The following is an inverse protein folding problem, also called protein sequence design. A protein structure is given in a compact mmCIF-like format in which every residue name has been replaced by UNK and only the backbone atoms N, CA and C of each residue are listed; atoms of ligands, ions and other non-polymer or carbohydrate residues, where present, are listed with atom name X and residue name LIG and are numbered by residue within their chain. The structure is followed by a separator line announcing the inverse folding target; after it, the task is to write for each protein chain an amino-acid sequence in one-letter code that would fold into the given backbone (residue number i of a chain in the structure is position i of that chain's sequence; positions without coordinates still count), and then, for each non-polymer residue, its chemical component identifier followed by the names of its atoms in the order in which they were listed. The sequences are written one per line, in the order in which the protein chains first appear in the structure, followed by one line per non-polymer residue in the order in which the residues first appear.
data_IF_933304617814
#
_entry.id   IF_933304617814
#
_cell.length_a   1.000
_cell.length_b   1.000
_cell.length_c   1.000
_cell.angle_alpha   90.00
_cell.angle_beta   90.00
_cell.angle_gamma   90.00
#
_symmetry.space_group_name_H-M   'P 1'
#
loop_
_entity.id
_entity.type
_entity.pdbx_description
1 polymer ?
#
# COMPACT_ATOMS: atom_id res chain seq x y z
N UNK A 1 -4.21 -22.80 55.41
CA UNK A 1 -5.38 -22.38 55.01
C UNK A 1 -4.69 -21.35 53.72
N UNK A 2 -4.53 -22.11 52.26
CA UNK A 2 -3.89 -21.16 51.22
C UNK A 2 -4.90 -19.86 50.51
N UNK A 3 -4.54 -19.20 50.14
CA UNK A 3 -5.52 -17.93 49.41
C UNK A 3 -4.51 -18.40 47.92
N UNK A 4 -5.66 -19.12 47.05
CA UNK A 4 -5.43 -18.98 45.56
C UNK A 4 -5.83 -17.67 45.09
N UNK A 5 -5.92 -17.00 44.52
CA UNK A 5 -5.82 -15.69 43.58
C UNK A 5 -6.79 -16.50 42.27
N UNK A 6 -7.70 -15.01 42.30
CA UNK A 6 -8.51 -15.74 40.79
C UNK A 6 -8.17 -15.12 39.65
N UNK A 7 -8.46 -16.77 39.14
CA UNK A 7 -8.31 -17.48 37.74
C UNK A 7 -8.60 -15.90 36.94
N UNK A 8 -8.04 -15.46 36.11
CA UNK A 8 -8.55 -14.37 35.05
C UNK A 8 -9.70 -15.37 34.14
N UNK A 9 -10.70 -15.01 33.84
CA UNK A 9 -11.68 -15.56 32.81
C UNK A 9 -10.89 -15.13 31.45
N UNK A 10 -11.18 -16.14 30.53
CA UNK A 10 -10.50 -15.91 28.96
C UNK A 10 -10.86 -14.79 28.45
N UNK A 11 -11.13 -13.92 28.06
CA UNK A 11 -11.74 -13.05 27.47
C UNK A 11 -12.66 -13.47 26.41
N UNK A 12 -13.46 -12.90 25.83
CA UNK A 12 -14.18 -13.14 24.91
C UNK A 12 -13.98 -13.15 23.46
N UNK A 13 -13.94 -14.05 22.66
CA UNK A 13 -13.80 -13.94 21.09
C UNK A 13 -14.07 -12.47 20.66
N UNK A 14 -13.00 -11.94 20.32
CA UNK A 14 -13.54 -10.87 19.15
C UNK A 14 -14.86 -11.38 18.11
N UNK A 15 -15.56 -10.77 17.65
CA UNK A 15 -16.34 -10.82 16.71
C UNK A 15 -16.08 -10.48 15.47
N UNK A 16 -15.33 -11.65 14.33
CA UNK A 16 -15.15 -11.27 13.35
C UNK A 16 -14.52 -12.54 13.32
N UNK A 17 -14.72 -13.29 11.92
CA UNK A 17 -14.58 -14.47 11.28
C UNK A 17 -13.45 -14.39 11.28
N UNK A 18 -12.75 -15.42 12.41
CA UNK A 18 -11.14 -15.82 12.28
C UNK A 18 -10.43 -15.99 10.53
N UNK A 19 -11.79 -16.14 10.11
CA UNK A 19 -10.96 -16.33 8.23
C UNK A 19 -10.65 -14.99 7.68
N UNK A 20 -11.21 -13.81 8.49
CA UNK A 20 -11.15 -12.69 7.68
C UNK A 20 -9.91 -11.96 8.03
N UNK A 21 -9.56 -12.25 9.43
CA UNK A 21 -8.44 -11.83 10.23
C UNK A 21 -7.67 -12.60 9.58
N UNK A 22 -7.12 -13.59 8.81
CA UNK A 22 -6.08 -14.62 8.54
C UNK A 22 -6.01 -14.23 6.73
N UNK A 23 -6.85 -13.41 6.37
CA UNK A 23 -6.77 -13.27 4.64
C UNK A 23 -6.20 -11.70 4.60
N UNK A 24 -6.04 -11.20 5.77
CA UNK A 24 -5.32 -9.70 5.66
C UNK A 24 -4.21 -9.79 5.22
N UNK A 25 -3.57 -9.29 4.01
CA UNK A 25 -2.05 -9.37 3.44
C UNK A 25 -1.10 -8.72 5.21
N UNK A 26 0.02 -9.35 5.60
CA UNK A 26 0.84 -8.97 6.94
C UNK A 26 1.68 -8.67 6.29
N UNK A 27 1.89 -8.07 5.14
CA UNK A 27 2.94 -7.29 4.65
C UNK A 27 2.70 -6.82 3.31
N UNK A 28 2.54 -5.23 3.29
CA UNK A 28 2.73 -4.63 2.03
C UNK A 28 3.70 -4.12 1.50
N UNK A 29 4.51 -4.42 0.29
CA UNK A 29 5.24 -3.94 -0.75
C UNK A 29 4.88 -2.79 -1.56
N UNK A 30 5.77 -1.49 -1.08
CA UNK A 30 5.08 -0.94 -2.34
C UNK A 30 6.42 -0.58 -3.18
N UNK A 31 6.19 -0.12 -4.56
CA UNK A 31 7.58 -0.22 -5.81
C UNK A 31 7.43 0.97 -6.60
N UNK A 32 8.29 1.53 -7.09
CA UNK A 32 8.00 2.49 -8.02
C UNK A 32 8.40 1.91 -9.55
N UNK A 33 8.12 2.08 -10.74
CA UNK A 33 9.11 1.84 -11.79
C UNK A 33 9.89 2.45 -12.17
N UNK A 34 10.00 3.64 -11.53
CA UNK A 34 11.47 4.84 -11.71
C UNK A 34 11.13 5.82 -10.51
N UNK A 35 12.22 6.37 -10.76
CA UNK A 35 12.70 7.53 -9.46
C UNK A 35 11.74 8.54 -9.78
N UNK A 36 11.20 9.30 -8.55
CA UNK A 36 10.10 10.62 -8.16
C UNK A 36 8.65 9.71 -8.88
N UNK A 37 8.30 8.58 -8.88
CA UNK A 37 6.95 8.44 -9.27
C UNK A 37 6.01 8.33 -8.60
N UNK A 38 6.56 8.49 -7.21
CA UNK A 38 5.64 8.78 -5.77
C UNK A 38 5.45 7.51 -5.01
N UNK A 39 5.87 7.01 -5.17
CA UNK A 39 6.31 5.25 -4.39
C UNK A 39 6.39 5.34 -2.63
N UNK A 40 6.72 6.72 -2.15
CA UNK A 40 6.85 6.77 -1.06
C UNK A 40 5.45 7.75 -0.28
N UNK A 41 4.86 8.67 -1.55
CA UNK A 41 4.05 9.21 -1.35
C UNK A 41 2.93 8.04 -0.85
N UNK A 42 2.77 7.02 -1.78
CA UNK A 42 1.89 6.03 -2.05
C UNK A 42 1.74 5.41 -0.35
N UNK A 43 3.14 4.99 0.00
CA UNK A 43 3.51 4.14 0.86
C UNK A 43 3.03 4.85 2.57
N UNK A 44 3.78 6.12 2.47
CA UNK A 44 2.69 6.71 3.81
C UNK A 44 1.50 7.15 3.54
N UNK A 45 0.82 7.20 2.63
CA UNK A 45 -1.32 6.94 2.44
C UNK A 45 -1.49 5.76 3.13
N UNK A 46 -0.84 4.44 2.35
CA UNK A 46 -1.12 3.15 2.61
C UNK A 46 -1.03 3.17 4.59
N UNK A 47 0.46 3.54 4.85
CA UNK A 47 0.45 3.49 6.35
C UNK A 47 -0.29 4.54 7.38
N UNK A 48 -0.92 5.73 6.98
CA UNK A 48 -1.92 6.21 7.83
C UNK A 48 -3.49 5.58 7.38
N UNK A 49 -3.68 5.02 6.06
CA UNK A 49 -4.72 4.53 6.13
C UNK A 49 -5.07 3.62 7.07
N UNK A 50 -3.86 2.34 6.92
CA UNK A 50 -4.40 0.88 7.90
C UNK A 50 -3.70 1.07 9.54
N UNK A 51 -2.76 2.35 9.36
CA UNK A 51 -3.24 2.41 11.00
C UNK A 51 -3.89 3.50 11.61
N UNK A 52 -4.65 4.69 11.37
CA UNK A 52 -5.43 5.23 11.96
C UNK A 52 -7.01 5.29 11.66
N UNK A 53 -7.22 4.43 10.27
CA UNK A 53 -8.16 3.80 10.10
C UNK A 53 -8.59 2.42 10.27
N UNK A 54 -7.77 2.05 10.73
CA UNK A 54 -8.10 0.14 10.91
C UNK A 54 -7.79 0.05 12.42
N UNK A 55 -7.11 0.56 13.17
CA UNK A 55 -6.11 0.80 14.73
C UNK A 55 -5.02 -0.37 14.45
N UNK A 56 -4.38 -0.27 13.16
CA UNK A 56 -3.51 -1.67 13.21
C UNK A 56 -1.82 -0.71 13.71
N UNK A 57 -0.90 -1.61 14.05
CA UNK A 57 0.31 -0.78 14.15
C UNK A 57 0.91 -1.09 12.77
N UNK A 58 1.53 0.09 12.50
CA UNK A 58 2.02 -0.43 11.03
C UNK A 58 4.06 0.19 10.95
N UNK A 59 4.36 -1.17 11.45
CA UNK A 59 6.02 -1.07 10.90
C UNK A 59 6.05 -1.01 9.54
N UNK A 60 6.46 0.42 9.12
CA UNK A 60 7.19 0.82 7.98
C UNK A 60 8.78 0.86 7.93
N UNK A 61 9.27 0.21 6.70
CA UNK A 61 10.81 0.16 6.30
C UNK A 61 11.11 0.63 4.89
N UNK A 62 11.86 1.93 4.94
CA UNK A 62 12.36 2.04 3.74
C UNK A 62 13.59 1.63 3.42
N UNK A 63 13.55 1.16 1.98
CA UNK A 63 14.80 0.59 1.15
C UNK A 63 15.23 1.74 0.16
N UNK A 64 14.49 3.07 0.13
CA UNK A 64 14.28 4.21 -0.63
C UNK A 64 15.29 5.18 -0.70
N UNK A 65 16.01 4.95 0.35
CA UNK A 65 17.28 6.24 0.92
C UNK A 65 16.63 7.23 1.81
N UNK A 66 15.58 7.01 2.70
CA UNK A 66 15.09 7.64 4.11
C UNK A 66 14.20 9.17 4.11
N UNK A 67 13.50 9.09 3.51
CA UNK A 67 12.43 9.40 2.75
C UNK A 67 11.13 9.09 3.96
N UNK A 68 10.99 8.18 3.82
CA UNK A 68 9.68 7.79 4.47
C UNK A 68 8.97 8.18 5.97
N UNK A 69 10.19 7.88 6.76
CA UNK A 69 10.21 8.09 7.94
C UNK A 69 9.71 9.83 8.18
N UNK A 70 9.86 10.78 7.25
CA UNK A 70 9.70 12.39 7.18
C UNK A 70 7.88 12.27 6.97
N UNK A 71 7.74 10.86 6.03
CA UNK A 71 6.48 11.21 5.80
C UNK A 71 5.04 10.60 6.45
N UNK A 72 5.64 10.11 7.16
CA UNK A 72 4.76 9.10 8.43
C UNK A 72 3.97 9.96 9.46
N UNK A 73 2.54 9.76 9.47
CA UNK A 73 1.68 10.36 10.36
C UNK A 73 2.03 9.57 11.79
N UNK A 74 1.23 10.58 12.93
CA UNK A 74 1.60 9.70 13.96
C UNK A 74 0.59 8.71 14.10
N UNK A 75 1.30 7.29 15.13
CA UNK A 75 0.93 6.09 14.73
C UNK A 75 0.36 5.75 16.49
N UNK A 76 -0.48 5.56 16.70
CA UNK A 76 -0.63 4.93 18.28
C UNK A 76 -0.89 3.84 18.54
N UNK A 77 -0.57 3.09 19.80
CA UNK A 77 -0.28 1.96 19.76
C UNK A 77 -1.35 1.11 20.12
N UNK A 78 -0.67 -0.37 18.89
CA UNK A 78 -2.36 -1.58 18.88
C UNK A 78 -1.57 -3.02 19.33
N UNK A 79 -2.51 -3.68 18.88
CA UNK A 79 -2.27 -5.36 19.37
C UNK A 79 -1.65 -6.15 17.95
N UNK A 80 -1.98 -5.35 16.88
CA UNK A 80 -1.38 -6.34 15.61
C UNK A 80 -0.66 -5.33 14.75
N UNK A 81 0.41 -5.91 14.17
CA UNK A 81 1.50 -5.48 13.68
C UNK A 81 1.41 -6.07 12.03
N UNK A 82 1.36 -4.91 11.26
CA UNK A 82 1.44 -4.85 9.50
C UNK A 82 3.03 -4.56 9.69
N UNK A 83 4.08 -5.07 8.34
CA UNK A 83 4.62 -4.82 7.52
C UNK A 83 4.34 -4.19 6.90
N UNK A 84 4.94 -2.45 6.14
CA UNK A 84 4.92 -1.82 5.10
C UNK A 84 6.41 -1.46 4.64
N UNK A 85 6.66 -1.91 3.76
CA UNK A 85 8.17 -2.26 3.02
C UNK A 85 8.25 -0.60 1.58
N UNK A 86 8.71 0.26 1.61
CA UNK A 86 9.08 0.86 0.35
C UNK A 86 9.90 0.93 -0.46
N UNK A 87 10.23 0.34 -1.52
CA UNK A 87 11.23 -0.60 -1.97
C UNK A 87 11.95 0.56 -2.88
N UNK A 88 11.25 2.03 -2.99
CA UNK A 88 11.77 2.65 -4.36
C UNK A 88 11.73 2.33 -5.60
N UNK A 89 12.46 2.23 -6.43
CA UNK A 89 12.78 1.83 -7.74
C UNK A 89 12.98 0.81 -8.73
N UNK A 90 12.67 -0.35 -7.63
CA UNK A 90 13.10 -1.99 -7.42
C UNK A 90 12.05 -2.99 -7.90
N UNK A 91 11.27 -2.58 -8.52
CA UNK A 91 10.34 -3.48 -9.16
C UNK A 91 10.75 -5.18 -8.32
N UNK A 92 11.93 -5.89 -9.39
CA UNK A 92 12.10 -6.95 -9.00
C UNK A 92 12.44 -7.33 -7.55
N UNK A 93 13.31 -7.04 -7.00
CA UNK A 93 13.28 -7.37 -5.34
C UNK A 93 11.93 -7.08 -4.57
N UNK A 94 11.39 -6.42 -5.12
CA UNK A 94 9.84 -6.13 -4.36
C UNK A 94 9.28 -6.94 -4.71
N UNK A 95 8.94 -7.57 -5.94
CA UNK A 95 8.37 -9.12 -6.45
C UNK A 95 8.87 -10.34 -5.70
N UNK A 96 10.16 -10.45 -5.61
CA UNK A 96 10.81 -11.17 -4.78
C UNK A 96 10.29 -11.64 -3.56
N UNK A 97 9.82 -10.74 -2.71
CA UNK A 97 9.29 -10.09 -1.01
C UNK A 97 7.84 -10.60 -1.20
N UNK A 98 7.29 -10.04 -2.32
CA UNK A 98 6.03 -10.38 -3.06
C UNK A 98 5.39 -11.58 -3.11
N UNK A 99 6.78 -12.72 -3.26
CA UNK A 99 6.34 -13.83 -3.77
C UNK A 99 5.29 -14.84 -2.70
N UNK A 100 5.18 -14.61 -1.39
CA UNK A 100 4.75 -15.10 -0.32
C UNK A 100 3.40 -14.71 -0.62
N UNK A 101 1.99 -15.74 -0.32
CA UNK A 101 0.15 -15.73 -0.78
C UNK A 101 0.40 -14.72 0.13
N UNK A 102 1.20 -14.47 1.45
CA UNK A 102 0.49 -13.82 2.18
C UNK A 102 0.81 -12.04 2.29
N UNK A 103 1.69 -11.53 1.34
CA UNK A 103 2.07 -10.46 0.70
C UNK A 103 1.50 -9.90 -0.64
N UNK A 104 1.12 -8.29 -0.45
CA UNK A 104 0.78 -7.79 -1.87
C UNK A 104 1.93 -6.68 -2.39
N UNK A 105 1.84 -6.76 -3.71
CA UNK A 105 2.26 -5.61 -4.11
C UNK A 105 1.42 -4.63 -4.79
N UNK A 106 2.21 -3.22 -4.46
CA UNK A 106 1.52 -2.38 -4.86
C UNK A 106 2.38 -1.51 -5.89
N UNK A 107 2.56 -1.62 -7.32
CA UNK A 107 3.65 -0.70 -8.25
C UNK A 107 2.84 0.32 -8.39
N UNK A 108 3.57 1.46 -8.31
CA UNK A 108 3.60 3.08 -8.52
C UNK A 108 4.00 3.30 -9.47
N UNK A 109 3.54 3.93 -10.65
CA UNK A 109 4.04 4.60 -12.11
C UNK A 109 3.32 6.02 -12.20
N UNK A 110 3.63 6.65 -13.23
CA UNK A 110 2.54 7.97 -13.28
C UNK A 110 1.74 8.10 -14.27
N UNK A 111 0.86 8.70 -13.81
CA UNK A 111 -0.20 8.76 -14.57
C UNK A 111 -0.34 9.60 -15.91
N UNK A 112 0.61 9.03 -16.56
CA UNK A 112 0.62 9.63 -17.70
C UNK A 112 0.64 8.17 -19.03
N UNK A 113 0.43 8.35 -20.16
CA UNK A 113 0.19 7.23 -21.32
C UNK A 113 1.98 6.50 -21.20
N UNK A 114 3.01 6.91 -21.06
CA UNK A 114 4.34 6.61 -21.24
C UNK A 114 4.50 6.05 -19.38
N UNK A 115 3.73 6.41 -19.04
CA UNK A 115 4.09 5.84 -17.27
C UNK A 115 3.07 4.80 -16.95
N UNK A 116 2.14 4.68 -17.46
CA UNK A 116 1.15 3.26 -17.96
C UNK A 116 1.94 2.17 -18.55
N UNK A 117 2.52 2.50 -20.09
CA UNK A 117 3.49 1.63 -20.55
C UNK A 117 4.82 1.38 -19.81
N UNK A 118 5.42 2.13 -19.45
CA UNK A 118 6.68 1.67 -17.97
C UNK A 118 6.03 0.56 -16.81
N UNK A 119 4.99 0.87 -16.41
CA UNK A 119 4.31 -0.18 -15.28
C UNK A 119 3.99 -1.24 -16.30
N UNK A 120 3.46 -1.43 -17.41
CA UNK A 120 2.41 -2.45 -17.86
C UNK A 120 4.26 -3.22 -18.39
N UNK A 121 5.53 -2.89 -18.94
CA UNK A 121 6.19 -3.34 -18.96
C UNK A 121 7.30 -4.22 -17.41
N UNK A 122 7.09 -3.59 -16.58
CA UNK A 122 7.73 -4.06 -15.09
C UNK A 122 6.89 -4.76 -14.59
N UNK A 123 5.28 -4.70 -14.84
CA UNK A 123 4.66 -5.95 -14.71
C UNK A 123 5.17 -7.10 -14.95
N UNK A 124 5.07 -7.18 -16.96
CA UNK A 124 5.62 -7.84 -17.56
C UNK A 124 7.18 -8.77 -17.53
N UNK A 125 7.68 -8.17 -16.82
CA UNK A 125 9.26 -8.71 -15.79
C UNK A 125 8.88 -9.02 -14.64
N UNK A 126 7.89 -9.37 -13.92
CA UNK A 126 7.87 -10.12 -12.89
C UNK A 126 6.27 -11.25 -13.04
N UNK A 127 5.71 -11.31 -13.75
CA UNK A 127 4.74 -12.06 -14.32
C UNK A 127 5.03 -13.50 -14.35
N UNK A 128 5.95 -13.97 -14.02
CA UNK A 128 6.15 -15.48 -13.86
C UNK A 128 7.57 -16.12 -13.19
N UNK A 129 7.64 -14.97 -12.39
CA UNK A 129 8.83 -15.54 -11.15
C UNK A 129 8.57 -14.50 -10.35
N UNK A 130 8.65 -14.81 -8.92
CA UNK A 130 9.00 -16.22 -8.59
C UNK A 130 7.34 -16.82 -8.16
N UNK A 131 6.18 -16.08 -8.45
CA UNK A 131 4.67 -16.20 -8.00
C UNK A 131 3.93 -16.29 -9.14
N UNK A 132 3.41 -17.06 -9.89
CA UNK A 132 2.18 -17.17 -11.15
C UNK A 132 1.25 -16.05 -10.58
N UNK A 133 1.11 -16.52 -9.43
CA UNK A 133 -0.74 -15.45 -8.80
C UNK A 133 -0.25 -13.95 -8.40
N UNK A 134 1.51 -13.44 -8.42
CA UNK A 134 1.58 -12.53 -7.77
C UNK A 134 0.64 -11.05 -8.22
N UNK A 135 0.51 -10.80 -9.98
CA UNK A 135 0.12 -10.11 -10.51
C UNK A 135 -1.81 -9.84 -10.47
N UNK A 136 -2.43 -10.85 -10.37
CA UNK A 136 -3.41 -11.65 -9.75
C UNK A 136 -3.99 -10.78 -7.76
N UNK A 137 -3.26 -10.56 -7.61
CA UNK A 137 -3.07 -9.63 -6.10
C UNK A 137 -2.33 -8.60 -5.97
N UNK A 138 -1.75 -7.93 -7.27
CA UNK A 138 -1.51 -6.60 -7.32
C UNK A 138 -2.05 -5.53 -7.58
N UNK A 139 -1.47 -4.51 -7.02
CA UNK A 139 -2.55 -3.45 -7.08
C UNK A 139 -1.53 -2.09 -8.07
N UNK A 140 -1.77 -1.53 -8.88
CA UNK A 140 -1.26 -0.67 -9.62
C UNK A 140 -2.02 0.96 -8.65
N UNK A 141 -1.22 2.14 -8.79
CA UNK A 141 -1.37 3.00 -8.10
C UNK A 141 -0.83 4.35 -9.12
N UNK A 142 -1.17 4.85 -10.00
CA UNK A 142 -0.69 5.65 -11.20
C UNK A 142 -1.00 6.68 -10.64
N UNK A 143 0.01 7.53 -10.13
CA UNK A 143 0.11 9.10 -9.52
C UNK A 143 0.54 10.16 -10.59
N UNK A 144 -0.92 11.03 -10.66
CA UNK A 144 -0.91 12.36 -11.33
C UNK A 144 -0.35 13.87 -10.68
N UNK A 145 0.54 14.06 -11.06
CA UNK A 145 1.42 15.34 -10.94
C UNK A 145 1.68 16.59 -11.72
N UNK A 146 0.44 16.51 -12.28
CA UNK A 146 0.35 17.37 -13.53
C UNK A 146 -0.71 18.56 -12.60
N UNK A 147 0.03 19.66 -13.16
CA UNK A 147 -1.45 20.73 -12.58
C UNK A 147 -2.73 20.33 -13.14
N UNK A 148 -2.64 19.65 -14.44
CA UNK A 148 -3.87 19.91 -15.60
C UNK A 148 -4.10 18.92 -15.49
N UNK A 149 -5.08 17.79 -14.87
CA UNK A 149 -5.08 16.31 -15.16
C UNK A 149 -5.78 15.95 -16.31
N UNK A 150 -4.14 14.94 -17.03
CA UNK A 150 -4.50 14.13 -18.29
C UNK A 150 -5.73 13.00 -18.30
N UNK A 151 -6.18 12.72 -19.02
CA UNK A 151 -6.99 11.09 -19.13
C UNK A 151 -5.83 10.42 -19.64
N UNK A 152 -6.19 9.23 -18.44
CA UNK A 152 -4.85 7.99 -18.11
C UNK A 152 -5.66 6.94 -19.22
N UNK A 153 -5.42 6.15 -20.42
CA UNK A 153 -5.73 4.48 -20.12
C UNK A 153 -5.62 3.69 -19.56
N UNK A 154 -5.96 3.35 -18.71
CA UNK A 154 -5.64 2.39 -17.90
C UNK A 154 -6.04 1.00 -18.04
N UNK A 155 -6.84 0.62 -19.18
CA UNK A 155 -7.45 -0.11 -19.82
C UNK A 155 -5.37 -1.02 -20.34
N UNK A 156 -4.56 -0.66 -20.68
CA UNK A 156 -3.32 -0.92 -20.95
C UNK A 156 -2.61 -1.73 -19.63
N UNK A 157 -2.77 -1.03 -18.60
CA UNK A 157 -2.35 -1.76 -17.28
C UNK A 157 -2.93 -3.00 -16.94
N UNK A 158 -4.83 -2.60 -16.60
CA UNK A 158 -5.82 -3.70 -16.61
C UNK A 158 -5.69 -5.27 -17.18
N UNK A 159 -5.29 -5.08 -18.22
CA UNK A 159 -5.00 -6.19 -19.36
C UNK A 159 -3.95 -6.98 -18.97
N UNK A 160 -3.26 -6.98 -18.09
CA UNK A 160 -1.68 -7.60 -17.77
C UNK A 160 -2.44 -8.40 -16.18
N UNK A 161 -3.64 -8.39 -16.02
CA UNK A 161 -4.05 -9.52 -15.03
C UNK A 161 -4.10 -8.74 -13.59
N UNK A 162 -4.05 -7.58 -13.42
CA UNK A 162 -3.81 -6.49 -11.80
C UNK A 162 -5.25 -7.00 -10.80
N UNK A 163 -5.00 -6.63 -10.00
CA UNK A 163 -6.01 -6.71 -8.84
C UNK A 163 -6.60 -5.70 -8.78
N UNK A 164 -5.97 -4.35 -8.99
CA UNK A 164 -6.96 -3.70 -9.22
C UNK A 164 -5.95 -2.19 -9.80
N UNK A 165 -6.45 -1.02 -10.46
CA UNK A 165 -5.90 0.00 -10.92
C UNK A 165 -6.22 1.42 -10.38
N UNK A 166 -6.06 2.38 -9.57
CA UNK A 166 -6.20 3.27 -9.28
C UNK A 166 -5.18 4.85 -9.64
N UNK A 167 -6.39 5.92 -9.72
CA UNK A 167 -5.23 7.05 -10.45
C UNK A 167 -5.69 7.80 -9.25
N UNK A 168 -4.35 8.38 -8.55
CA UNK A 168 -4.23 9.08 -7.47
C UNK A 168 -3.88 10.68 -8.19
N UNK A 169 -4.70 11.28 -7.86
CA UNK A 169 -4.54 12.45 -8.66
C UNK A 169 -3.93 13.71 -8.08
N UNK A 170 -3.28 14.88 -8.55
CA UNK A 170 -2.51 15.94 -7.79
C UNK A 170 -3.25 16.57 -6.63
N UNK A 171 -2.62 16.16 -5.55
CA UNK A 171 -3.63 17.28 -4.09
C UNK A 171 -2.61 17.93 -3.36
N UNK A 172 -2.45 18.98 -3.28
CA UNK A 172 -2.05 19.89 -2.25
C UNK A 172 -1.51 19.70 -1.03
N UNK A 173 -2.34 18.98 -0.43
CA UNK A 173 -1.56 18.49 0.69
C UNK A 173 -0.23 17.65 0.91
N UNK A 174 -0.38 16.86 -0.63
CA UNK A 174 0.77 15.98 -0.60
C UNK A 174 2.09 16.83 -1.76
N UNK A 175 1.90 17.76 -1.95
CA UNK A 175 2.60 18.56 -2.93
C UNK A 175 4.23 19.77 -2.02
N UNK A 176 3.33 19.22 -0.35
CA UNK A 176 4.76 19.61 0.40
C UNK A 176 5.70 18.67 0.88
N UNK A 177 7.28 18.78 0.84
CA UNK A 177 7.70 18.46 1.87
C UNK A 177 7.46 17.87 2.85
N UNK A 178 7.77 17.19 4.02
CA UNK A 178 7.77 16.55 5.04
C UNK A 178 6.41 15.79 5.19
N UNK A 179 5.68 15.68 6.71
CA UNK A 179 4.63 14.74 7.04
C UNK A 179 3.52 15.32 6.51
N UNK A 180 3.09 14.34 5.81
CA UNK A 180 1.53 14.64 4.98
C UNK A 180 0.44 15.11 6.54
N UNK A 181 -0.03 16.06 6.13
CA UNK A 181 -1.93 16.31 6.97
C UNK A 181 -2.71 15.87 6.17
N UNK A 182 -2.79 14.61 7.11
CA UNK A 182 -4.33 13.74 6.64
C UNK A 182 -5.46 14.47 6.53
N UNK A 183 -5.79 15.82 7.92
CA UNK A 183 -6.80 16.40 7.99
C UNK A 183 -7.14 16.89 6.51
N UNK A 184 -5.67 17.52 6.00
CA UNK A 184 -6.53 18.62 4.86
C UNK A 184 -6.01 17.73 3.48
N UNK A 185 -6.60 16.31 3.29
CA UNK A 185 -6.43 15.61 2.42
C UNK A 185 -7.81 16.12 1.55
N UNK A 186 -7.75 15.88 -0.08
CA UNK A 186 -8.77 16.14 -1.19
C UNK A 186 -9.82 14.92 -0.75
N UNK A 187 -11.24 15.21 -0.64
CA UNK A 187 -11.75 14.19 -1.11
C UNK A 187 -11.54 12.82 -1.86
N UNK A 188 -10.92 13.00 -3.24
CA UNK A 188 -10.75 12.47 -3.88
C UNK A 188 -9.66 11.48 -3.55
N UNK A 189 -8.62 11.99 -3.27
CA UNK A 189 -7.18 11.34 -2.57
C UNK A 189 -8.07 10.22 -1.41
N UNK A 190 -8.58 10.99 -0.53
CA UNK A 190 -8.91 9.97 0.42
C UNK A 190 -10.27 8.41 0.03
N UNK A 191 -10.82 9.04 -0.96
CA UNK A 191 -11.67 7.89 -1.89
C UNK A 191 -10.76 6.81 -2.42
N UNK A 192 -8.91 7.65 -3.18
CA UNK A 192 -8.35 6.30 -4.46
C UNK A 192 -7.84 5.63 -3.12
N UNK A 193 -7.21 6.03 -1.72
CA UNK A 193 -7.08 5.10 -1.11
C UNK A 193 -7.94 4.26 -0.05
N UNK A 194 -9.15 4.13 -0.31
CA UNK A 194 -10.20 3.48 0.02
C UNK A 194 -9.86 2.71 -0.71
N UNK A 195 -10.22 2.99 -2.47
CA UNK A 195 -10.24 1.77 -3.46
C UNK A 195 -9.26 1.02 -3.32
N UNK A 196 -7.89 1.82 -3.06
CA UNK A 196 -6.89 1.36 -2.93
C UNK A 196 -6.48 0.07 -1.73
N UNK A 197 -6.91 0.38 -0.87
CA UNK A 197 -7.15 -0.51 0.49
C UNK A 197 -7.98 -1.62 -0.20
N UNK A 198 -9.26 -1.17 -0.58
CA UNK A 198 -10.21 -2.50 -0.80
C UNK A 198 -9.50 -3.56 -1.93
N UNK A 199 -8.91 -3.11 -2.82
CA UNK A 199 -8.36 -3.42 -3.88
C UNK A 199 -7.35 -4.77 -3.42
N UNK A 200 -7.11 -4.35 -2.27
CA UNK A 200 -5.87 -5.38 -1.38
C UNK A 200 -6.64 -6.12 -0.33
N UNK A 201 -7.50 -5.89 -0.18
CA UNK A 201 -8.65 -7.08 0.68
C UNK A 201 -8.55 -6.22 2.04
N UNK A 202 -8.34 -5.23 2.17
CA UNK A 202 -8.84 -5.02 3.86
C UNK A 202 -10.14 -4.26 3.94
#
# INVERSE_FOLDING_TARGET
MSDIPPTSAPLPPMPGSRRAALQRARTVIVTGVAGGTGTTTVAALLADAIGGRLGVVVQATDHSGGELAARLPSLEPATTRLTLHDMGAHVGPAAALAATPENCLVVVGRATDDGAADVRAALASIAHEPDPTLLGRSVVALVDRAAKPTAVDTRVVRDAGVAGVVVLRADRALSRPGRIEVAGLGRATIRTVSELLAALGW
#
